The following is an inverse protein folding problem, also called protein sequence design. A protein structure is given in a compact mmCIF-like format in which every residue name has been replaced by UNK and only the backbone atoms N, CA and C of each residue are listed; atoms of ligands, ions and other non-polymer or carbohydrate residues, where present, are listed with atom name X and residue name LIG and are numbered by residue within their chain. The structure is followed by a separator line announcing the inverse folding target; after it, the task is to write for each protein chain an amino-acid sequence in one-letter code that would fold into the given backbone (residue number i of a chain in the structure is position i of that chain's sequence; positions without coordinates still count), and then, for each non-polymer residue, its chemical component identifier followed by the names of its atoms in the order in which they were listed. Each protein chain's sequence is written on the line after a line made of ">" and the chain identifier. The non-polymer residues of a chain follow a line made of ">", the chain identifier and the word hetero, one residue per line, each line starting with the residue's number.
data_IF_019568437338
#
_entry.id   IF_019568437338
#
_cell.length_a   1.000
_cell.length_b   1.000
_cell.length_c   1.000
_cell.angle_alpha   90.00
_cell.angle_beta   90.00
_cell.angle_gamma   90.00
#
_symmetry.space_group_name_H-M   'P 1'
#
loop_
_entity.id
_entity.type
_entity.pdbx_description
1 polymer ?
#
# COMPACT_ATOMS: atom_id res chain seq x y z
N UNK A 1 7.29 21.65 -1.15
CA UNK A 1 6.86 21.43 0.30
C UNK A 1 6.50 22.37 1.43
N UNK A 2 6.27 23.67 1.02
CA UNK A 2 5.71 24.81 1.82
C UNK A 2 4.00 24.18 1.59
N UNK A 3 3.21 23.97 0.35
CA UNK A 3 2.01 23.78 0.50
C UNK A 3 1.75 22.26 1.26
N UNK A 4 2.66 21.51 0.32
CA UNK A 4 2.72 20.25 1.52
C UNK A 4 2.50 20.21 3.27
N UNK A 5 3.08 20.87 3.73
CA UNK A 5 3.09 21.16 5.01
C UNK A 5 1.62 22.07 4.80
N UNK A 6 0.95 22.92 4.57
CA UNK A 6 -0.05 23.28 5.25
C UNK A 6 -1.16 22.98 4.68
N UNK A 7 -1.38 21.80 3.82
CA UNK A 7 -2.51 20.51 3.44
C UNK A 7 -1.97 19.69 5.31
N UNK A 8 -1.11 19.21 5.30
CA UNK A 8 -0.57 18.28 6.82
C UNK A 8 -1.01 19.05 7.85
N UNK A 9 -1.03 20.27 8.43
CA UNK A 9 -1.09 21.62 9.26
C UNK A 9 -2.17 21.34 9.16
N UNK A 10 -3.24 21.82 8.20
CA UNK A 10 -4.46 21.99 7.65
C UNK A 10 -5.05 20.55 8.81
N UNK A 11 -4.97 19.37 7.94
CA UNK A 11 -5.52 18.41 8.63
C UNK A 11 -5.00 17.81 9.76
N UNK A 12 -4.01 18.09 10.43
CA UNK A 12 -3.55 18.19 11.96
C UNK A 12 -5.03 18.70 12.94
N UNK A 13 -5.65 19.58 11.83
CA UNK A 13 -6.74 20.54 13.24
C UNK A 13 -7.82 19.59 13.36
N UNK A 14 -8.18 18.63 12.49
CA UNK A 14 -9.45 17.78 12.28
C UNK A 14 -9.33 16.45 13.33
N UNK A 15 -8.03 16.54 14.32
CA UNK A 15 -7.74 15.13 14.56
C UNK A 15 -8.98 14.91 16.09
N UNK A 16 -9.20 14.05 16.15
CA UNK A 16 -10.36 13.60 17.24
C UNK A 16 -9.96 11.94 17.66
N UNK A 17 -10.74 11.82 18.86
CA UNK A 17 -10.23 10.49 19.35
C UNK A 17 -10.69 9.20 18.74
N UNK A 18 -11.54 9.34 17.81
CA UNK A 18 -12.44 8.20 17.15
C UNK A 18 -11.19 8.14 15.56
N UNK A 19 -11.13 8.64 14.90
CA UNK A 19 -10.39 8.90 14.14
C UNK A 19 -8.73 8.56 14.42
N UNK A 20 -8.41 8.94 15.96
CA UNK A 20 -6.77 8.53 16.18
C UNK A 20 -6.70 7.04 16.21
N UNK A 21 -7.60 6.52 16.79
CA UNK A 21 -7.93 5.17 17.29
C UNK A 21 -7.92 4.14 16.17
N UNK A 22 -8.82 4.59 15.38
CA UNK A 22 -8.69 4.13 13.67
C UNK A 22 -7.59 3.92 13.19
N UNK A 23 -7.04 4.75 13.43
CA UNK A 23 -5.37 5.23 12.35
C UNK A 23 -4.18 4.61 13.18
N UNK A 24 -4.34 5.02 14.08
CA UNK A 24 -3.56 3.80 14.73
C UNK A 24 -3.16 2.49 14.93
N UNK A 25 -4.71 1.86 15.38
CA UNK A 25 -5.32 0.72 14.42
C UNK A 25 -4.48 0.09 13.21
N UNK A 26 -5.03 0.81 12.21
CA UNK A 26 -4.05 0.36 11.27
C UNK A 26 -2.76 0.50 10.74
N UNK A 27 -2.27 1.65 11.48
CA UNK A 27 -1.03 1.79 11.63
C UNK A 27 0.23 0.60 11.96
N UNK A 28 -0.67 -0.13 13.21
CA UNK A 28 -0.21 -1.73 13.98
C UNK A 28 -0.29 -2.54 12.69
N UNK A 29 -1.62 -2.99 12.71
CA UNK A 29 -1.96 -3.53 11.63
C UNK A 29 -1.59 -4.01 10.48
N UNK A 30 -0.68 -3.11 9.72
CA UNK A 30 -0.33 -2.37 8.60
C UNK A 30 1.46 -2.34 8.69
N UNK A 31 1.78 -2.27 9.60
CA UNK A 31 3.07 -1.46 9.90
C UNK A 31 4.36 -2.65 9.03
N UNK A 32 4.04 -4.29 9.27
CA UNK A 32 5.35 -4.70 8.16
C UNK A 32 4.50 -5.42 6.61
N UNK A 33 2.99 -4.71 6.54
CA UNK A 33 1.86 -5.18 5.97
C UNK A 33 1.46 -6.42 6.02
N UNK A 34 0.64 -6.88 7.70
CA UNK A 34 0.44 -7.87 7.52
C UNK A 34 -0.93 -8.42 7.06
N UNK A 35 -1.96 -7.39 7.08
CA UNK A 35 -3.05 -7.14 5.76
C UNK A 35 -3.35 -7.59 4.90
N UNK A 36 -2.07 -7.25 3.89
CA UNK A 36 -1.95 -7.45 2.93
C UNK A 36 -1.19 -8.65 2.50
N UNK A 37 -0.20 -9.13 3.37
CA UNK A 37 0.32 -10.67 2.72
C UNK A 37 -0.81 -11.69 4.06
N UNK A 38 -1.40 -11.64 4.75
CA UNK A 38 -3.06 -12.63 5.04
C UNK A 38 -3.87 -12.71 4.02
N UNK A 39 -4.24 -11.41 3.09
CA UNK A 39 -5.45 -11.53 1.78
C UNK A 39 -5.00 -12.31 1.08
N UNK A 40 -4.07 -12.53 0.31
CA UNK A 40 -3.16 -13.39 -0.72
C UNK A 40 -3.42 -14.99 -0.25
N UNK A 41 -3.03 -14.94 1.14
CA UNK A 41 -2.73 -16.41 1.52
C UNK A 41 -3.98 -17.18 1.44
N UNK A 42 -4.89 -16.16 2.83
CA UNK A 42 -6.41 -16.86 2.58
C UNK A 42 -6.74 -17.44 0.83
N UNK A 43 -6.66 -16.02 0.21
CA UNK A 43 -7.33 -16.44 -1.34
C UNK A 43 -6.53 -17.79 -1.34
N UNK A 44 -5.44 -17.81 -1.65
CA UNK A 44 -4.54 -18.84 -2.39
C UNK A 44 -5.01 -20.49 -1.92
N UNK A 45 -5.64 -20.35 -0.66
CA UNK A 45 -6.39 -21.71 -0.23
C UNK A 45 -7.51 -22.21 -0.85
N UNK A 46 -8.78 -21.17 -1.51
CA UNK A 46 -9.72 -21.48 -2.33
C UNK A 46 -9.34 -21.36 -4.04
N UNK A 47 -9.36 -22.70 -4.40
CA UNK A 47 -9.49 -23.22 -6.05
C UNK A 47 -10.12 -22.02 -7.11
N UNK A 48 -11.07 -21.41 -6.47
CA UNK A 48 -11.64 -20.32 -7.47
C UNK A 48 -11.05 -18.63 -7.55
N UNK A 49 -10.33 -18.42 -6.32
CA UNK A 49 -9.57 -17.06 -5.98
C UNK A 49 -7.68 -17.31 -5.84
N UNK A 50 -7.93 -18.65 -6.02
CA UNK A 50 -5.96 -18.96 -6.11
C UNK A 50 -5.70 -17.73 -6.98
N UNK A 51 -5.72 -17.53 -8.43
CA UNK A 51 -5.23 -17.02 -9.51
C UNK A 51 -5.22 -15.44 -8.80
N UNK A 52 -6.21 -14.77 -8.14
CA UNK A 52 -6.19 -13.68 -7.23
C UNK A 52 -4.91 -13.37 -6.99
N UNK A 53 -5.33 -14.81 -5.41
CA UNK A 53 -4.41 -14.53 -4.36
C UNK A 53 -2.85 -14.49 -4.97
N UNK A 54 -2.66 -15.50 -6.02
CA UNK A 54 -1.40 -15.67 -6.45
C UNK A 54 -0.62 -13.87 -7.17
N UNK A 55 -1.55 -13.08 -7.76
CA UNK A 55 -1.60 -11.83 -8.62
C UNK A 55 -1.31 -10.88 -7.15
N UNK A 56 -2.14 -11.02 -5.83
CA UNK A 56 -1.84 -10.23 -4.81
C UNK A 56 -0.38 -10.38 -4.35
N UNK A 57 0.14 -11.83 -4.24
CA UNK A 57 1.54 -12.00 -3.62
C UNK A 57 2.43 -11.14 -4.63
N UNK A 58 2.80 -11.60 -6.04
CA UNK A 58 3.41 -11.57 -6.87
C UNK A 58 3.19 -9.58 -6.94
N UNK A 59 2.81 -8.78 -6.82
CA UNK A 59 2.49 -7.37 -6.43
C UNK A 59 2.97 -7.30 -5.35
N UNK A 60 3.11 -7.67 -3.87
CA UNK A 60 3.76 -7.65 -3.04
C UNK A 60 5.29 -7.29 -2.79
N UNK A 61 5.32 -8.93 -3.75
CA UNK A 61 6.87 -8.95 -3.88
C UNK A 61 7.71 -8.08 -5.11
N UNK A 62 7.40 -7.75 -5.99
CA UNK A 62 7.60 -6.43 -7.22
C UNK A 62 7.32 -4.97 -6.45
N UNK A 63 6.48 -5.19 -5.02
CA UNK A 63 6.49 -3.96 -4.22
C UNK A 63 8.18 -4.09 -3.49
N UNK A 64 8.24 -4.77 -2.73
CA UNK A 64 9.34 -4.93 -1.62
C UNK A 64 10.79 -4.41 -2.83
N UNK A 65 10.69 -5.57 -4.16
CA UNK A 65 12.29 -5.20 -4.61
C UNK A 65 12.01 -4.09 -5.07
N UNK A 66 11.26 -3.09 -5.62
CA UNK A 66 11.10 -1.50 -6.30
C UNK A 66 11.30 -0.63 -5.59
N UNK A 67 9.95 -0.45 -4.67
CA UNK A 67 9.16 -0.04 -3.69
C UNK A 67 10.37 0.58 -2.74
N UNK A 68 10.51 -0.51 -1.84
CA UNK A 68 11.27 -0.57 -0.48
C UNK A 68 12.90 -0.87 -0.50
N UNK A 69 13.36 -1.68 -1.37
CA UNK A 69 14.44 -1.75 -1.72
C UNK A 69 15.29 -1.02 -2.75
N UNK A 70 14.78 -0.43 -4.04
CA UNK A 70 15.07 0.17 -4.98
C UNK A 70 14.86 1.86 -4.72
N UNK A 71 13.46 2.11 -4.74
CA UNK A 71 13.38 3.49 -4.57
C UNK A 71 12.99 4.48 -3.36
N UNK A 72 13.23 3.68 -1.80
CA UNK A 72 13.16 4.55 -0.98
C UNK A 72 14.96 4.74 -0.72
N UNK A 73 15.28 4.34 -1.18
CA UNK A 73 16.90 4.57 -0.76
C UNK A 73 16.97 5.53 -1.83
N UNK A 74 17.29 5.24 -2.98
CA UNK A 74 17.28 6.74 -4.03
C UNK A 74 16.90 7.56 -4.04
N UNK A 75 15.29 7.98 -3.28
CA UNK A 75 14.58 9.15 -3.07
C UNK A 75 15.36 9.95 -2.06
N UNK A 76 15.82 9.29 -0.74
CA UNK A 76 16.23 9.37 0.30
C UNK A 76 15.18 10.60 0.87
N UNK A 77 13.96 10.41 0.78
CA UNK A 77 13.36 12.01 0.86
C UNK A 77 13.61 11.57 2.70
N UNK A 78 13.07 12.46 3.50
CA UNK A 78 13.10 12.62 5.26
C UNK A 78 11.25 12.88 5.34
N UNK A 79 11.02 12.46 6.31
CA UNK A 79 9.19 12.37 6.84
C UNK A 79 8.91 13.85 7.07
N UNK A 80 7.59 14.37 7.27
CA UNK A 80 6.99 15.14 7.50
C UNK A 80 7.29 15.15 9.00
N UNK A 81 7.14 14.17 9.66
CA UNK A 81 7.05 14.23 11.39
C UNK A 81 9.00 14.54 11.67
N UNK A 82 9.75 14.14 10.96
CA UNK A 82 11.38 14.22 11.29
C UNK A 82 11.65 15.97 10.70
N UNK A 83 10.88 16.89 10.05
CA UNK A 83 11.04 18.35 9.75
C UNK A 83 10.85 18.87 10.62
N UNK A 84 9.36 18.47 10.72
CA UNK A 84 8.41 19.35 11.46
C UNK A 84 8.48 18.53 12.99
N UNK A 85 9.07 18.91 14.09
CA UNK A 85 8.91 18.33 15.61
C UNK A 85 8.42 18.97 16.41
N UNK A 86 7.66 19.84 16.28
CA UNK A 86 6.46 20.61 17.34
C UNK A 86 5.25 19.99 17.45
N UNK A 87 4.99 18.86 16.20
CA UNK A 87 3.90 18.09 16.11
C UNK A 87 3.90 17.05 17.26
N UNK A 88 2.87 17.07 18.01
CA UNK A 88 2.30 15.42 18.59
C UNK A 88 1.90 14.33 18.30
N UNK A 89 3.10 13.10 17.76
CA UNK A 89 2.70 12.14 17.24
C UNK A 89 2.00 11.19 18.11
N UNK A 90 1.31 10.47 17.22
CA UNK A 90 0.15 9.35 17.33
C UNK A 90 0.99 7.99 17.67
N UNK A 91 2.02 8.32 16.63
CA UNK A 91 2.10 6.78 16.73
C UNK A 91 3.95 6.53 16.63
N UNK A 92 4.76 5.84 16.85
CA UNK A 92 6.25 6.08 16.97
C UNK A 92 6.76 6.11 15.58
N UNK A 93 7.70 7.54 15.58
CA UNK A 93 8.24 7.86 14.34
C UNK A 93 8.69 6.69 13.44
N UNK A 94 8.59 6.57 12.15
CA UNK A 94 8.65 5.35 11.71
C UNK A 94 10.29 5.87 10.81
N UNK A 95 10.32 4.66 10.48
CA UNK A 95 12.43 4.45 10.40
C UNK A 95 12.15 4.51 9.20
N UNK A 96 13.47 4.94 8.72
CA UNK A 96 14.03 5.11 7.18
C UNK A 96 12.80 6.20 6.23
N UNK A 97 13.02 6.26 5.08
CA UNK A 97 12.70 7.37 3.75
C UNK A 97 11.30 7.82 3.65
N UNK A 98 10.74 8.66 3.08
CA UNK A 98 9.45 9.15 3.18
C UNK A 98 8.78 8.83 1.82
N UNK A 99 9.55 8.58 0.90
CA UNK A 99 9.09 8.50 -0.62
C UNK A 99 9.88 7.58 -1.13
N UNK A 100 8.59 6.88 -1.81
CA UNK A 100 7.22 6.28 -2.07
C UNK A 100 6.74 5.70 -0.42
N UNK A 101 5.32 6.08 -0.47
CA UNK A 101 4.65 5.44 0.82
C UNK A 101 4.81 3.95 0.46
N UNK A 102 5.04 3.21 1.88
CA UNK A 102 5.10 2.18 1.63
C UNK A 102 3.55 1.48 1.96
N UNK A 103 3.30 1.88 2.83
CA UNK A 103 1.40 1.36 3.40
C UNK A 103 0.63 1.95 1.75
N UNK A 104 1.03 2.73 1.60
CA UNK A 104 0.09 3.20 -0.19
C UNK A 104 0.60 2.07 -1.09
N UNK A 105 1.93 2.06 -1.51
CA UNK A 105 2.70 1.40 -2.38
C UNK A 105 1.75 0.16 -2.38
N UNK A 106 2.37 -0.95 -1.00
CA UNK A 106 1.65 -2.12 -1.27
C UNK A 106 0.22 -2.89 -1.13
N UNK A 107 -0.74 -1.80 -0.51
CA UNK A 107 -1.89 -1.79 -0.39
C UNK A 107 -2.80 -1.53 -1.91
N UNK A 108 -2.20 -0.50 -2.38
CA UNK A 108 -2.41 -0.16 -3.75
C UNK A 108 -2.22 -1.38 -4.51
N UNK A 109 -1.32 -1.97 -4.56
CA UNK A 109 -0.62 -2.99 -5.26
C UNK A 109 -1.19 -4.33 -5.58
N UNK A 110 -1.72 -4.79 -3.91
CA UNK A 110 -1.83 -5.69 -3.55
C UNK A 110 -3.44 -5.70 -4.20
N UNK A 111 -4.40 -4.83 -3.40
CA UNK A 111 -5.58 -4.36 -4.19
C UNK A 111 -5.85 -3.79 -5.56
N UNK A 112 -5.66 -3.48 -5.67
CA UNK A 112 -4.86 -3.50 -7.68
C UNK A 112 -4.98 -4.64 -8.52
N UNK A 113 -4.02 -5.29 -7.92
CA UNK A 113 -3.96 -6.95 -8.81
C UNK A 113 -4.78 -7.71 -8.31
N UNK A 114 -5.67 -7.31 -7.19
CA UNK A 114 -6.92 -8.16 -6.63
C UNK A 114 -8.10 -7.94 -7.67
N UNK A 115 -8.27 -6.84 -7.94
CA UNK A 115 -9.04 -5.80 -8.55
C UNK A 115 -9.13 -6.41 -10.22
N UNK A 116 -8.01 -6.31 -10.62
CA UNK A 116 -8.12 -6.84 -12.26
C UNK A 116 -8.43 -8.78 -12.04
N UNK A 117 -8.29 -8.92 -11.12
CA UNK A 117 -8.71 -10.60 -11.16
C UNK A 117 -9.82 -10.74 -10.72
N UNK A 118 -10.70 -10.06 -9.81
CA UNK A 118 -12.10 -9.92 -9.09
C UNK A 118 -12.62 -8.58 -8.63
N UNK A 119 -13.10 -8.15 -9.54
CA UNK A 119 -13.56 -7.13 -9.07
C UNK A 119 -14.87 -6.54 -8.27
N UNK A 120 -15.13 -7.63 -7.28
CA UNK A 120 -16.24 -8.06 -6.29
C UNK A 120 -15.10 -7.87 -4.76
N UNK A 121 -14.30 -8.72 -5.36
CA UNK A 121 -13.20 -8.51 -4.05
C UNK A 121 -12.19 -7.18 -4.05
N UNK A 122 -11.57 -7.27 -5.11
CA UNK A 122 -10.92 -5.67 -5.18
C UNK A 122 -11.58 -4.19 -5.07
N UNK A 123 -12.92 -4.33 -5.08
CA UNK A 123 -13.34 -3.02 -4.79
C UNK A 123 -13.07 -2.33 -3.16
N UNK A 124 -13.92 -3.35 -2.71
CA UNK A 124 -13.33 -3.25 -0.94
C UNK A 124 -11.84 -2.75 -1.35
N UNK A 125 -11.22 -3.56 -1.16
CA UNK A 125 -9.74 -3.76 -1.15
C UNK A 125 -9.26 -2.51 -1.48
N UNK A 126 -9.77 -1.75 -2.76
CA UNK A 126 -9.18 -0.69 -3.20
C UNK A 126 -9.38 0.48 -2.13
N UNK A 127 -10.90 0.50 -1.48
CA UNK A 127 -11.60 1.33 -0.59
C UNK A 127 -10.51 1.40 0.60
N UNK A 128 -10.50 0.33 1.05
CA UNK A 128 -9.50 -0.15 2.62
C UNK A 128 -8.42 0.30 1.63
N UNK A 129 -7.37 0.29 0.91
CA UNK A 129 -6.02 0.99 0.87
C UNK A 129 -5.95 2.44 0.78
N UNK A 130 -7.44 2.88 0.05
CA UNK A 130 -7.64 4.15 0.00
C UNK A 130 -7.64 4.83 1.45
N UNK A 131 -8.09 4.28 2.39
CA UNK A 131 -8.31 4.78 3.54
C UNK A 131 -7.05 4.47 4.40
N UNK A 132 -6.27 3.57 4.30
CA UNK A 132 -5.02 3.36 5.00
C UNK A 132 -4.16 4.14 4.07
N UNK A 133 -4.25 4.97 3.21
CA UNK A 133 -3.12 5.82 2.15
C UNK A 133 -3.47 7.48 3.62
N UNK A 134 -4.88 7.23 3.39
CA UNK A 134 -5.52 8.81 4.11
C UNK A 134 -5.05 8.86 5.95
N UNK A 135 -4.77 7.70 6.34
CA UNK A 135 -4.35 7.31 7.60
C UNK A 135 -2.98 8.12 7.65
N UNK A 136 -1.70 7.73 6.31
CA UNK A 136 -0.72 8.24 6.40
C UNK A 136 -0.16 9.56 6.45
N UNK A 137 -1.32 10.64 5.84
CA UNK A 137 -1.11 12.10 5.89
C UNK A 137 -1.62 12.36 7.54
N UNK A 138 -3.02 11.84 7.97
CA UNK A 138 -3.80 12.37 9.08
C UNK A 138 -2.63 11.60 10.51
N UNK A 139 -1.50 10.95 10.11
CA UNK A 139 -0.94 10.52 10.96
C UNK A 139 0.29 11.27 11.13
N UNK A 140 0.80 12.10 10.10
CA UNK A 140 1.60 13.10 9.36
C UNK A 140 3.14 12.19 9.54
N UNK A 141 3.11 10.56 9.47
CA UNK A 141 4.20 10.10 8.39
C UNK A 141 4.55 10.08 7.31
N UNK A 142 3.83 10.65 6.70
CA UNK A 142 3.72 11.04 4.89
C UNK A 142 3.19 12.04 4.32
N UNK A 143 4.05 12.72 3.13
CA UNK A 143 3.33 14.38 3.03
C UNK A 143 2.39 13.20 1.07
N UNK A 144 1.50 14.01 0.88
CA UNK A 144 0.68 13.95 0.03
C UNK A 144 1.33 13.25 -1.10
N UNK A 145 2.38 13.70 -1.68
CA UNK A 145 3.38 13.44 -3.28
C UNK A 145 3.80 11.65 -2.57
N UNK A 146 4.21 11.54 -1.69
CA UNK A 146 4.59 10.47 -0.74
C UNK A 146 3.16 9.18 -1.14
N UNK A 147 2.52 9.44 -0.78
CA UNK A 147 0.90 9.04 -0.86
C UNK A 147 0.65 9.07 -2.51
N UNK A 148 0.52 10.01 -3.51
CA UNK A 148 0.24 10.00 -4.73
C UNK A 148 1.49 9.16 -5.35
N UNK A 149 2.95 9.20 -5.05
CA UNK A 149 3.82 8.15 -5.23
C UNK A 149 3.60 7.14 -5.54
N UNK A 150 2.97 6.60 -4.17
CA UNK A 150 2.98 5.04 -3.57
C UNK A 150 1.67 4.72 -4.67
N UNK A 151 0.80 5.41 -4.52
CA UNK A 151 -0.49 4.86 -5.58
C UNK A 151 0.14 4.74 -6.81
N UNK A 152 0.49 5.64 -7.38
CA UNK A 152 0.78 5.47 -9.33
C UNK A 152 1.61 4.15 -9.17
N UNK A 153 2.97 3.86 -8.40
CA UNK A 153 3.38 2.80 -8.12
C UNK A 153 3.00 1.66 -7.95
N UNK A 154 2.08 1.56 -6.50
CA UNK A 154 1.15 0.18 -6.77
C UNK A 154 0.10 0.21 -7.82
N UNK A 155 -0.29 0.96 -9.01
CA UNK A 155 -1.02 0.60 -9.94
C UNK A 155 -0.33 -0.07 -11.02
N UNK A 156 0.42 0.59 -11.06
CA UNK A 156 1.72 -0.31 -11.83
C UNK A 156 2.50 -1.77 -11.85
N UNK A 157 2.47 -1.92 -10.57
CA UNK A 157 2.82 -3.18 -10.24
C UNK A 157 1.64 -3.65 -9.86
N UNK A 158 0.61 -3.48 -9.43
CA UNK A 158 -0.52 -4.38 -9.27
C UNK A 158 -1.19 -4.55 -11.29
N UNK A 159 -0.83 -4.16 -11.61
CA UNK A 159 -1.02 -4.00 -13.30
C UNK A 159 -0.03 -4.95 -13.65
N UNK A 160 1.38 -5.16 -13.40
CA UNK A 160 2.33 -6.05 -14.04
C UNK A 160 2.46 -7.49 -13.63
N UNK A 161 1.54 -7.50 -11.80
CA UNK A 161 1.64 -8.72 -11.33
C UNK A 161 0.21 -9.78 -11.74
N UNK A 162 -0.80 -8.45 -12.26
CA UNK A 162 -1.68 -9.29 -12.84
C UNK A 162 -1.78 -9.82 -14.22
N UNK A 163 -0.60 -8.97 -14.88
CA UNK A 163 -0.27 -9.44 -16.06
C UNK A 163 0.37 -10.92 -16.30
N UNK A 164 1.21 -10.78 -15.00
CA UNK A 164 1.97 -12.11 -15.00
C UNK A 164 1.14 -13.25 -14.70
N UNK A 165 0.43 -13.07 -13.63
CA UNK A 165 -0.59 -14.55 -13.11
C UNK A 165 -1.59 -14.57 -14.26
N UNK A 166 -1.71 -13.75 -15.33
CA UNK A 166 -2.41 -14.10 -16.67
C UNK A 166 -1.93 -14.97 -17.46
N UNK A 167 -0.52 -14.77 -17.72
CA UNK A 167 0.22 -15.60 -18.73
C UNK A 167 0.49 -16.60 -17.40
N UNK A 168 1.07 -16.92 -16.80
CA UNK A 168 1.42 -18.31 -16.07
C UNK A 168 0.09 -18.84 -15.97
N UNK A 169 -1.77 -18.66 -15.70
CA UNK A 169 -2.32 -19.51 -16.17
C UNK A 169 -2.57 -20.02 -17.44
N UNK A 170 -2.50 -19.27 -18.72
CA UNK A 170 -2.67 -19.69 -19.49
C UNK A 170 -1.45 -20.54 -20.07
N UNK A 171 -0.49 -20.28 -19.68
CA UNK A 171 0.82 -21.49 -20.15
C UNK A 171 0.44 -22.65 -19.70
N UNK A 172 0.29 -22.76 -18.16
CA UNK A 172 -0.28 -24.33 -17.45
C UNK A 172 -2.12 -25.11 -18.66
N UNK A 173 -2.59 -23.92 -18.96
CA UNK A 173 -4.19 -24.61 -19.92
C UNK A 173 -2.81 -25.49 -20.98
N UNK A 174 -2.07 -24.92 -21.53
CA UNK A 174 -1.41 -25.42 -22.97
C UNK A 174 -0.83 -26.33 -22.57
N UNK A 175 0.22 -26.71 -21.62
CA UNK A 175 0.20 -27.63 -21.63
C UNK A 175 -0.37 -28.84 -21.13
N UNK A 176 -1.47 -28.65 -20.49
CA UNK A 176 -2.38 -30.01 -19.92
C UNK A 176 -3.16 -30.33 -21.44
N UNK A 177 -3.06 -29.84 -22.54
CA UNK A 177 -3.84 -30.17 -23.84
C UNK A 177 -3.17 -30.89 -24.51
N UNK A 178 -1.51 -30.78 -24.36
CA UNK A 178 -0.27 -31.61 -25.14
C UNK A 178 -0.51 -32.34 -24.58
#
# INVERSE_FOLDING_TARGET
>A
MPFEFAFLDWLYQFRNPVMNTISIFFDYAGAHGEIWIAFPLLLLLFRRTRKAGFAMAVALVLYMAAGHFFLKPLFARPRPCDLNTSITMLVARPHGHSFPSGHTASGVAAAYALWLQNRKLGTPALVLAAFIAFTRLYLYVHFPTDVLGGAVLGIALGTAASAFANYMANHKKKQQIV
#
